data_IF_246804614175
#
_entry.id   IF_246804614175
#
_cell.length_a   1.000
_cell.length_b   1.000
_cell.length_c   1.000
_cell.angle_alpha   90.00
_cell.angle_beta   90.00
_cell.angle_gamma   90.00
#
_symmetry.space_group_name_H-M   'P 1'
#
loop_
_entity.id
_entity.type
_entity.pdbx_description
1 polymer ?
#
# COMPACT_ATOMS: atom_id res chain seq x y z
N UNK A 1 -4.45 -23.27 -18.10
CA UNK A 1 -4.49 -23.58 -16.69
C UNK A 1 -3.16 -23.29 -15.76
N UNK A 2 -2.67 -21.94 -16.05
CA UNK A 2 -1.50 -22.32 -14.93
C UNK A 2 -1.65 -21.06 -13.90
N UNK A 3 -2.66 -21.91 -12.69
CA UNK A 3 -2.71 -21.59 -11.44
C UNK A 3 -1.76 -21.57 -10.42
N UNK A 4 -1.26 -21.55 -11.07
CA UNK A 4 0.74 -20.95 -9.76
C UNK A 4 0.42 -19.36 -10.29
N UNK A 5 0.39 -18.84 -11.59
CA UNK A 5 0.61 -17.37 -11.44
C UNK A 5 -0.43 -16.76 -10.99
N UNK A 6 -2.14 -17.12 -11.44
CA UNK A 6 -3.15 -16.55 -10.25
C UNK A 6 -2.98 -16.74 -8.71
N UNK A 7 -2.45 -18.09 -8.36
CA UNK A 7 -2.20 -18.16 -6.97
C UNK A 7 -0.90 -17.02 -6.57
N UNK A 8 0.14 -16.86 -7.54
CA UNK A 8 1.18 -15.91 -6.80
C UNK A 8 0.92 -14.32 -6.97
N UNK A 9 -0.51 -14.32 -8.20
CA UNK A 9 -0.67 -12.91 -7.95
C UNK A 9 -1.50 -12.62 -6.50
N UNK A 10 -2.72 -13.71 -6.57
CA UNK A 10 -3.58 -13.32 -5.34
C UNK A 10 -2.45 -13.51 -3.83
N UNK A 11 -1.54 -14.28 -3.72
CA UNK A 11 -0.02 -14.22 -2.89
C UNK A 11 0.20 -13.02 -2.24
N UNK A 12 0.78 -12.30 -3.42
CA UNK A 12 1.12 -11.59 -4.02
C UNK A 12 0.24 -10.16 -3.17
N UNK A 13 -1.07 -10.13 -3.81
CA UNK A 13 -2.00 -8.93 -3.08
C UNK A 13 -2.55 -9.30 -1.85
N UNK A 14 -2.63 -10.30 -0.83
CA UNK A 14 -2.69 -10.57 0.42
C UNK A 14 -1.76 -9.95 0.97
N UNK A 15 -0.46 -10.12 0.56
CA UNK A 15 0.87 -9.34 1.24
C UNK A 15 0.60 -8.20 1.45
N UNK A 16 0.76 -7.17 0.20
CA UNK A 16 0.57 -5.77 -0.28
C UNK A 16 -0.76 -5.31 0.72
N UNK A 17 -2.00 -5.90 0.83
CA UNK A 17 -3.13 -5.35 1.74
C UNK A 17 -2.72 -5.58 3.05
N UNK A 18 -2.33 -6.75 3.78
CA UNK A 18 -1.76 -6.52 4.79
C UNK A 18 -0.48 -5.86 5.22
N UNK A 19 -0.01 -5.26 4.65
CA UNK A 19 1.28 -4.22 4.76
C UNK A 19 0.99 -2.97 4.55
N UNK A 20 -0.37 -2.31 3.73
CA UNK A 20 -1.28 -1.20 4.24
C UNK A 20 -1.99 -1.42 5.57
N UNK A 21 -2.56 -2.57 5.44
CA UNK A 21 -3.39 -2.90 7.19
C UNK A 21 -2.64 -2.28 7.96
N UNK A 22 -1.06 -2.75 8.38
CA UNK A 22 -0.29 -2.53 9.24
C UNK A 22 0.15 -1.28 9.33
N UNK A 23 0.68 -0.51 7.97
CA UNK A 23 0.85 0.93 7.97
C UNK A 23 -0.13 1.87 8.25
N UNK A 24 -1.94 1.16 8.37
CA UNK A 24 -2.73 2.28 8.17
C UNK A 24 -2.97 2.25 9.97
N UNK A 25 -2.53 1.23 10.64
CA UNK A 25 -3.09 1.11 12.25
C UNK A 25 -1.54 1.82 12.73
N UNK A 26 -0.67 1.90 12.09
CA UNK A 26 0.86 2.68 12.74
C UNK A 26 0.57 3.95 12.51
N UNK A 27 -0.15 4.19 11.17
CA UNK A 27 -0.66 5.92 10.99
C UNK A 27 -1.64 6.49 12.52
N UNK A 28 -2.49 5.59 12.34
CA UNK A 28 -3.52 6.28 14.05
C UNK A 28 -2.85 6.01 14.93
N UNK A 29 -2.01 5.35 15.33
CA UNK A 29 -1.48 5.25 16.53
C UNK A 29 -0.59 6.76 16.88
N UNK A 30 -0.21 7.11 15.79
CA UNK A 30 0.94 8.14 15.70
C UNK A 30 0.07 9.47 16.42
N UNK A 31 1.11 9.97 17.80
CA UNK A 31 0.50 11.37 17.75
C UNK A 31 0.56 12.30 17.00
N UNK A 32 -0.35 13.04 16.68
CA UNK A 32 -0.56 14.03 15.77
C UNK A 32 -0.52 15.41 17.12
N UNK A 33 0.38 16.22 17.18
CA UNK A 33 0.76 17.72 17.60
C UNK A 33 -0.68 18.28 17.78
N UNK A 34 -0.94 18.68 18.71
CA UNK A 34 -2.50 19.52 19.00
C UNK A 34 -1.65 20.50 19.19
N UNK A 35 -0.63 21.20 19.25
CA UNK A 35 0.00 22.30 19.66
C UNK A 35 -0.39 23.78 18.87
N UNK A 36 -0.33 24.78 19.08
CA UNK A 36 -1.03 26.33 17.88
C UNK A 36 0.71 26.15 17.80
N UNK A 37 0.08 26.31 16.06
CA UNK A 37 1.53 27.26 15.50
C UNK A 37 2.26 27.96 15.94
N UNK A 38 3.57 27.53 16.22
CA UNK A 38 4.70 28.37 17.22
C UNK A 38 5.86 28.20 18.10
N UNK A 39 5.23 26.94 19.04
CA UNK A 39 6.14 26.50 20.43
C UNK A 39 7.27 25.40 20.15
N UNK A 40 6.38 24.28 19.20
CA UNK A 40 6.71 23.04 19.20
C UNK A 40 7.22 22.18 17.92
N UNK A 41 8.07 23.47 17.20
CA UNK A 41 8.90 22.88 15.41
C UNK A 41 9.45 21.75 15.08
N UNK A 42 10.11 21.27 16.65
CA UNK A 42 10.92 20.34 16.49
C UNK A 42 10.86 18.53 16.28
N UNK A 43 9.59 18.93 17.15
CA UNK A 43 9.08 17.18 17.60
C UNK A 43 7.93 17.37 16.30
N UNK A 44 7.47 18.65 15.83
CA UNK A 44 6.62 18.05 14.97
C UNK A 44 6.70 17.85 13.51
N UNK A 45 7.92 18.41 13.46
CA UNK A 45 8.43 17.76 12.35
C UNK A 45 9.09 16.42 12.34
N UNK A 46 9.25 15.60 13.28
CA UNK A 46 9.30 14.27 13.14
C UNK A 46 8.16 13.90 12.99
N UNK A 47 6.99 13.77 13.60
CA UNK A 47 5.99 13.12 13.49
C UNK A 47 5.08 13.45 12.38
N UNK A 48 5.04 14.45 11.42
CA UNK A 48 4.61 15.06 10.26
C UNK A 48 5.82 13.96 8.83
N UNK A 49 6.61 13.70 9.07
CA UNK A 49 7.58 13.56 8.28
C UNK A 49 7.00 11.55 8.55
N UNK A 50 6.81 10.83 9.58
CA UNK A 50 6.41 9.58 9.70
C UNK A 50 5.25 9.42 9.06
N UNK A 51 3.70 10.36 9.40
CA UNK A 51 2.81 10.81 8.83
C UNK A 51 2.66 10.37 6.72
N UNK A 52 3.83 11.22 6.45
CA UNK A 52 3.94 11.55 5.14
C UNK A 52 4.67 9.84 4.68
N UNK A 53 5.44 9.74 5.69
CA UNK A 53 6.36 8.54 5.06
C UNK A 53 5.33 6.87 4.75
N UNK A 54 4.54 7.04 5.96
CA UNK A 54 3.27 5.84 5.60
C UNK A 54 2.20 5.62 4.93
N UNK A 55 1.71 7.18 4.14
CA UNK A 55 0.70 7.69 3.21
C UNK A 55 1.72 7.16 2.14
N UNK A 56 2.99 7.58 1.53
CA UNK A 56 3.86 7.19 0.50
C UNK A 56 4.16 6.18 0.23
N UNK A 57 4.03 4.97 1.23
CA UNK A 57 4.13 3.42 1.47
C UNK A 57 2.85 2.62 1.16
N UNK A 58 1.58 3.69 1.65
CA UNK A 58 0.68 3.16 1.71
C UNK A 58 -0.03 3.35 -0.41
N UNK A 59 0.44 4.77 -0.78
CA UNK A 59 0.25 4.84 -1.84
C UNK A 59 0.88 3.90 -2.94
N UNK A 60 2.24 3.81 -2.68
CA UNK A 60 3.28 2.66 -3.34
C UNK A 60 2.56 1.00 -3.49
N UNK A 61 1.94 0.83 -1.77
CA UNK A 61 1.29 -0.63 -2.19
C UNK A 61 0.41 -0.87 -2.38
N UNK A 62 -0.78 0.50 -2.76
CA UNK A 62 -1.91 0.71 -4.00
C UNK A 62 -1.54 0.40 -5.18
N UNK A 63 -0.76 0.86 -5.73
CA UNK A 63 -0.13 1.13 -6.84
C UNK A 63 0.16 -0.31 -7.07
N UNK A 64 1.19 -1.03 -6.36
CA UNK A 64 1.48 -2.73 -6.58
C UNK A 64 0.86 -3.17 -6.80
N UNK A 65 -0.54 -2.97 -6.41
CA UNK A 65 -1.77 -3.94 -6.03
C UNK A 65 -2.58 -3.57 -7.25
N UNK A 66 -2.63 -2.64 -7.85
CA UNK A 66 -3.36 -2.96 -9.05
C UNK A 66 -2.34 -2.80 -10.78
N UNK A 67 -1.36 -2.98 -10.15
CA UNK A 67 -0.29 -3.51 -11.41
C UNK A 67 -0.16 -4.86 -10.97
N UNK A 68 -0.33 -5.92 -10.11
CA UNK A 68 -0.51 -6.96 -9.71
C UNK A 68 -1.72 -7.48 -10.23
N UNK A 69 -3.24 -7.05 -9.87
CA UNK A 69 -4.62 -7.18 -10.56
C UNK A 69 -4.85 -6.97 -12.24
N UNK A 70 -3.63 -5.83 -13.20
CA UNK A 70 -3.41 -6.15 -13.81
C UNK A 70 -2.45 -6.77 -15.03
N UNK A 71 -1.33 -7.60 -14.39
CA UNK A 71 -1.19 -8.32 -15.23
C UNK A 71 -1.06 -10.00 -14.76
N UNK A 72 -1.54 -10.15 -13.41
CA UNK A 72 -2.56 -10.99 -13.48
C UNK A 72 -4.13 -11.45 -14.16
N UNK A 73 -4.60 -10.24 -14.63
CA UNK A 73 -6.00 -10.53 -15.68
C UNK A 73 -5.65 -10.07 -16.48
N UNK A 74 -4.64 -9.63 -17.69
CA UNK A 74 -3.90 -9.55 -18.92
C UNK A 74 -3.75 -11.17 -18.78
N UNK A 75 -3.06 -11.91 -18.17
CA UNK A 75 -2.59 -12.84 -18.70
C UNK A 75 -3.83 -13.81 -18.91
N UNK A 76 -4.70 -13.53 -18.26
CA UNK A 76 -6.42 -14.86 -18.18
C UNK A 76 -7.23 -13.80 -19.40
N UNK A 77 -7.12 -12.76 -20.09
CA UNK A 77 -7.69 -12.27 -21.27
C UNK A 77 -6.74 -12.67 -22.82
N UNK A 78 -5.45 -12.85 -22.50
CA UNK A 78 -4.72 -13.22 -23.95
C UNK A 78 -4.63 -14.82 -23.93
N UNK A 79 -5.16 -15.50 -22.95
CA UNK A 79 -5.96 -16.98 -23.14
C UNK A 79 -7.05 -17.18 -23.93
N UNK A 80 -8.18 -16.11 -23.99
CA UNK A 80 -9.63 -16.19 -24.38
C UNK A 80 -9.75 -15.82 -25.53
N UNK A 81 -8.41 -15.42 -26.19
CA UNK A 81 -9.10 -15.10 -27.83
C UNK A 81 -7.72 -15.92 -28.93
N UNK A 82 -7.33 -17.25 -28.58
CA UNK A 82 -6.55 -18.06 -29.13
C UNK A 82 -7.33 -19.19 -29.24
N UNK A 83 -8.60 -19.33 -29.62
CA UNK A 83 -9.22 -20.77 -29.75
C UNK A 83 -9.65 -20.67 -31.81
#
# INVERSE_FOLDING_TARGET
MDGSLQYSALTRLLTLNNQVHDLENQMLAQRVPTAPAGTALADQNFSSYRIAEFQEEIDQAARASLATCWLGNSNAEDEEYEL
#
